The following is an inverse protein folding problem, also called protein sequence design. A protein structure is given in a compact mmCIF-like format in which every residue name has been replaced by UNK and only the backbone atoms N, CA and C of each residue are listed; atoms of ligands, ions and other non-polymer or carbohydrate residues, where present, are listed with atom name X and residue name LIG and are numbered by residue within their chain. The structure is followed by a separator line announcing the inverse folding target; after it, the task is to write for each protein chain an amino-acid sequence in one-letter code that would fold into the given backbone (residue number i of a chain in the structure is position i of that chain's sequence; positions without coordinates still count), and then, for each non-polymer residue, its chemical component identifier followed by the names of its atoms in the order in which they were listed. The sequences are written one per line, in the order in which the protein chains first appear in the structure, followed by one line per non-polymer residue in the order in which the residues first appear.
data_IF_823536142886
#
_entry.id   IF_823536142886
#
_cell.length_a   1.000
_cell.length_b   1.000
_cell.length_c   1.000
_cell.angle_alpha   90.00
_cell.angle_beta   90.00
_cell.angle_gamma   90.00
#
_symmetry.space_group_name_H-M   'P 1'
#
loop_
_entity.id
_entity.type
_entity.pdbx_description
1 polymer ?
#
# COMPACT_ATOMS: atom_id res chain seq x y z
N UNK A 1 -17.56 -13.13 20.01
CA UNK A 1 -16.54 -13.48 18.89
C UNK A 1 -16.70 -12.93 18.20
N UNK A 2 -15.80 -11.90 17.84
CA UNK A 2 -16.07 -10.77 16.37
C UNK A 2 -15.05 -11.94 15.43
N UNK A 3 -15.66 -11.64 14.28
CA UNK A 3 -15.36 -12.14 12.55
C UNK A 3 -13.57 -12.05 12.32
N UNK A 4 -13.20 -11.10 12.93
CA UNK A 4 -11.63 -10.55 13.02
C UNK A 4 -10.90 -11.36 14.03
N UNK A 5 -11.78 -11.85 15.38
CA UNK A 5 -10.82 -13.15 16.07
C UNK A 5 -10.39 -14.20 15.46
N UNK A 6 -11.29 -14.07 14.74
CA UNK A 6 -11.24 -16.36 14.00
C UNK A 6 -10.56 -16.35 12.62
N UNK A 7 -10.28 -14.63 12.05
CA UNK A 7 -9.21 -14.87 11.04
C UNK A 7 -8.27 -14.69 11.58
N UNK A 8 -8.00 -13.74 12.35
CA UNK A 8 -6.32 -13.69 13.05
C UNK A 8 -5.82 -14.65 13.50
N UNK A 9 -6.81 -15.70 14.28
CA UNK A 9 -5.90 -16.56 14.83
C UNK A 9 -5.88 -18.14 13.53
N UNK A 10 -6.44 -18.07 12.72
CA UNK A 10 -6.65 -18.33 11.26
C UNK A 10 -5.09 -18.37 11.34
N UNK A 11 -4.67 -17.24 11.00
CA UNK A 11 -3.03 -16.92 10.47
C UNK A 11 -2.12 -17.32 11.29
N UNK A 12 -2.86 -16.64 12.16
CA UNK A 12 -1.32 -17.21 13.83
C UNK A 12 -1.14 -18.72 13.26
N UNK A 13 -1.97 -19.49 13.40
CA UNK A 13 -1.82 -21.12 13.55
C UNK A 13 -1.16 -21.27 12.35
N UNK A 14 -1.77 -20.45 10.79
CA UNK A 14 -0.96 -21.55 9.82
C UNK A 14 0.56 -21.07 9.42
N UNK A 15 0.62 -19.67 9.86
CA UNK A 15 1.98 -18.70 10.05
C UNK A 15 2.98 -20.20 11.00
N UNK A 16 2.85 -19.68 12.35
CA UNK A 16 3.49 -21.40 12.79
C UNK A 16 3.95 -22.25 12.33
N UNK A 17 2.38 -23.23 12.09
CA UNK A 17 2.63 -24.76 11.65
C UNK A 17 3.32 -24.78 10.19
N UNK A 18 3.53 -23.57 9.34
CA UNK A 18 4.00 -23.92 7.89
C UNK A 18 5.82 -23.04 7.92
N UNK A 19 5.94 -22.75 9.13
CA UNK A 19 7.44 -21.72 9.17
C UNK A 19 7.53 -20.57 8.75
N UNK A 20 6.38 -20.05 8.19
CA UNK A 20 6.12 -18.79 7.50
C UNK A 20 6.08 -17.42 8.27
N UNK A 21 7.09 -16.37 7.87
CA UNK A 21 7.21 -15.19 8.68
C UNK A 21 5.82 -14.44 7.57
N UNK A 22 4.88 -13.65 7.87
CA UNK A 22 4.12 -12.62 7.47
C UNK A 22 5.30 -11.43 7.24
N UNK A 23 5.54 -10.72 5.77
CA UNK A 23 6.50 -9.83 5.77
C UNK A 23 5.57 -8.42 5.81
N UNK A 24 4.54 -8.25 4.95
CA UNK A 24 3.57 -7.27 4.41
C UNK A 24 2.06 -7.95 5.13
N UNK A 25 1.75 -6.87 5.12
CA UNK A 25 -0.21 -7.09 4.75
C UNK A 25 -0.42 -5.08 4.46
N UNK A 26 -1.66 -5.29 3.73
CA UNK A 26 -2.23 -4.29 3.04
C UNK A 26 -3.29 -3.66 4.30
N UNK A 27 -3.58 -2.48 4.38
CA UNK A 27 -4.70 -2.01 5.53
C UNK A 27 -5.78 -2.17 4.41
N UNK A 28 -7.07 -2.26 5.00
CA UNK A 28 -7.99 -2.36 4.40
C UNK A 28 -8.47 -1.35 3.78
N UNK A 29 -8.67 -1.96 2.43
CA UNK A 29 -8.97 -1.02 1.09
C UNK A 29 -10.44 -0.49 0.66
N UNK A 30 -11.24 -0.63 1.46
CA UNK A 30 -12.71 -1.21 1.67
C UNK A 30 -13.67 -1.87 -0.04
N UNK A 31 -13.61 -1.14 -0.92
CA UNK A 31 -14.56 -1.96 -1.96
C UNK A 31 -13.62 -1.36 -2.72
N UNK A 32 -12.24 -1.34 -2.83
CA UNK A 32 -11.20 -1.09 -4.34
C UNK A 32 -10.74 -2.57 -4.89
N UNK A 33 -11.14 -3.43 -4.25
CA UNK A 33 -10.95 -4.70 -5.18
C UNK A 33 -12.27 -5.37 -5.47
N UNK A 34 -13.30 -5.18 -4.94
CA UNK A 34 -14.78 -5.35 -5.64
C UNK A 34 -14.94 -4.02 -6.59
N UNK A 35 -13.96 -3.44 -7.58
CA UNK A 35 -14.50 -2.37 -8.80
C UNK A 35 -14.89 -1.11 -7.97
N UNK A 36 -14.80 -0.62 -6.73
CA UNK A 36 -14.79 0.70 -6.38
C UNK A 36 -13.71 1.36 -6.15
N UNK A 37 -13.65 2.80 -5.49
CA UNK A 37 -12.42 3.34 -5.31
C UNK A 37 -11.27 3.49 -4.34
N UNK A 38 -11.49 2.58 -3.01
CA UNK A 38 -11.00 2.58 -2.20
C UNK A 38 -11.25 3.25 -0.87
N UNK A 39 -10.47 4.22 -0.09
CA UNK A 39 -10.06 4.55 1.12
C UNK A 39 -9.43 5.89 0.91
N UNK A 40 -7.87 5.48 1.35
CA UNK A 40 -7.10 6.18 1.23
C UNK A 40 -6.83 7.97 0.74
N UNK A 41 -7.23 7.93 -0.84
CA UNK A 41 -7.15 8.78 -1.49
C UNK A 41 -8.68 9.50 -1.48
N UNK A 42 -9.77 9.41 -0.97
CA UNK A 42 -10.96 8.91 -1.77
C UNK A 42 -11.60 10.04 -0.68
N UNK A 43 -11.79 11.67 -1.14
CA UNK A 43 -12.24 12.70 0.16
C UNK A 43 -13.78 11.97 0.63
N UNK A 44 -13.97 12.27 1.95
CA UNK A 44 -15.06 11.90 2.58
C UNK A 44 -14.80 10.24 3.16
N UNK A 45 -13.94 9.83 2.95
CA UNK A 45 -13.97 8.71 3.14
C UNK A 45 -12.24 8.17 4.94
N UNK A 46 -11.97 9.41 5.42
CA UNK A 46 -11.07 9.81 6.05
C UNK A 46 -11.64 9.07 7.25
N UNK A 47 -12.57 8.83 7.78
CA UNK A 47 -12.80 7.92 9.08
C UNK A 47 -12.69 6.60 8.82
N UNK A 48 -13.17 6.25 7.57
CA UNK A 48 -13.00 4.74 7.45
C UNK A 48 -11.87 4.37 7.30
N UNK A 49 -11.01 5.42 6.84
CA UNK A 49 -9.89 4.85 6.09
C UNK A 49 -8.90 4.42 7.68
N UNK A 50 -9.25 5.46 8.60
CA UNK A 50 -8.60 5.81 10.10
C UNK A 50 -8.74 4.40 10.76
N UNK A 51 -10.05 3.94 10.94
CA UNK A 51 -10.54 2.53 11.31
C UNK A 51 -9.79 1.46 10.40
N UNK A 52 -9.80 1.26 8.75
CA UNK A 52 -8.75 0.50 8.45
C UNK A 52 -7.40 0.59 8.57
N UNK A 53 -7.01 1.55 8.87
CA UNK A 53 -5.46 1.41 9.54
C UNK A 53 -5.07 1.33 10.84
N UNK A 54 -6.39 1.28 11.71
CA UNK A 54 -6.04 1.13 13.40
C UNK A 54 -6.57 -0.95 13.25
N UNK A 55 -7.41 -1.48 12.75
CA UNK A 55 -7.36 -3.20 11.85
C UNK A 55 -6.04 -3.39 11.92
N UNK A 56 -5.46 -2.90 10.32
CA UNK A 56 -4.30 -3.13 9.84
C UNK A 56 -3.32 -3.63 11.31
N UNK A 57 -3.11 -2.28 12.16
CA UNK A 57 -2.20 -2.16 13.14
C UNK A 57 -2.49 -3.59 14.17
N UNK A 58 -3.96 -4.09 14.50
CA UNK A 58 -3.94 -4.80 15.46
C UNK A 58 -3.52 -6.17 14.81
N UNK A 59 -3.97 -6.55 13.69
CA UNK A 59 -2.91 -7.48 12.62
C UNK A 59 -1.57 -7.85 12.37
N UNK A 60 -1.33 -6.42 12.36
CA UNK A 60 0.65 -6.74 11.76
C UNK A 60 1.01 -6.50 13.71
N UNK A 61 0.68 -5.99 14.27
CA UNK A 61 0.98 -6.39 15.97
C UNK A 61 0.91 -7.85 16.40
N UNK A 62 -0.16 -8.47 15.88
CA UNK A 62 -0.53 -9.79 16.17
C UNK A 62 0.22 -10.81 15.48
N UNK A 63 0.45 -10.60 14.25
CA UNK A 63 1.65 -11.51 13.44
C UNK A 63 2.83 -10.87 13.19
N UNK A 64 2.90 -10.04 14.42
CA UNK A 64 4.92 -9.61 14.14
C UNK A 64 4.94 -9.29 12.76
N UNK A 65 4.04 -8.76 12.12
CA UNK A 65 4.53 -8.34 10.44
C UNK A 65 4.81 -6.91 10.71
N UNK A 66 6.22 -6.61 10.23
CA UNK A 66 7.29 -5.43 10.04
C UNK A 66 6.32 -4.17 9.07
N UNK A 67 6.01 -4.41 7.94
CA UNK A 67 5.64 -3.10 6.53
C UNK A 67 4.23 -3.62 6.69
N UNK A 68 3.35 -2.41 6.48
CA UNK A 68 1.83 -2.12 5.85
C UNK A 68 1.83 -1.38 4.91
N UNK A 69 1.07 -1.94 3.71
CA UNK A 69 0.87 -1.07 2.45
C UNK A 69 -0.01 -0.73 2.48
N UNK A 70 -0.34 0.61 2.39
CA UNK A 70 -1.50 1.33 1.93
C UNK A 70 -1.81 1.31 0.51
N UNK A 71 -3.10 1.09 0.18
CA UNK A 71 -3.31 1.58 -1.31
C UNK A 71 -3.80 2.46 -1.68
N UNK A 72 -3.27 3.42 -2.73
CA UNK A 72 -3.51 5.17 -2.84
C UNK A 72 -5.79 4.88 -3.42
N UNK A 73 -5.98 3.98 -3.90
CA UNK A 73 -6.97 3.82 -4.30
C UNK A 73 -7.32 4.38 -5.41
N UNK A 74 -8.55 4.75 -6.84
CA UNK A 74 -9.25 4.93 -7.75
C UNK A 74 -9.70 6.39 -7.37
N UNK A 75 -9.33 7.43 -8.42
CA UNK A 75 -9.76 8.55 -8.72
C UNK A 75 -11.29 8.27 -9.44
N UNK A 76 -12.31 8.77 -8.44
CA UNK A 76 -13.77 8.82 -8.93
C UNK A 76 -14.01 9.49 -9.77
N UNK A 77 -15.11 9.39 -10.98
CA UNK A 77 -15.53 9.94 -12.50
C UNK A 77 -15.75 11.35 -12.01
N UNK A 78 -16.68 11.76 -10.84
CA UNK A 78 -16.86 12.97 -10.26
C UNK A 78 -15.95 13.63 -9.53
N UNK A 79 -15.04 13.11 -9.56
CA UNK A 79 -13.64 13.50 -8.33
C UNK A 79 -12.76 14.15 -8.86
N UNK A 80 -12.22 15.67 -9.01
CA UNK A 80 -11.24 16.11 -9.48
C UNK A 80 -9.40 15.13 -9.40
N UNK A 81 -8.57 14.64 -9.61
CA UNK A 81 -7.15 14.40 -9.22
C UNK A 81 -6.88 15.24 -7.91
N UNK A 82 -6.67 16.35 -7.73
CA UNK A 82 -5.90 17.19 -6.46
C UNK A 82 -6.54 16.90 -5.16
N UNK A 83 -8.14 17.10 -5.48
CA UNK A 83 -8.75 16.69 -4.01
C UNK A 83 -8.51 15.46 -3.79
N UNK A 84 -7.97 14.29 -4.48
CA UNK A 84 -7.93 12.77 -3.97
C UNK A 84 -6.30 12.66 -3.73
N UNK A 85 -5.30 13.42 -4.65
CA UNK A 85 -4.35 13.80 -3.76
C UNK A 85 -3.67 14.17 -2.47
N UNK A 86 -4.74 15.73 -2.28
CA UNK A 86 -4.14 16.07 -1.17
C UNK A 86 -5.06 15.18 -0.22
N UNK A 87 -6.67 14.36 -0.01
CA UNK A 87 -6.85 13.47 0.85
C UNK A 87 -5.78 12.45 0.85
N UNK A 88 -5.08 12.18 0.11
CA UNK A 88 -4.33 10.69 0.27
C UNK A 88 -3.11 10.92 1.17
N UNK A 89 -2.74 12.45 0.39
CA UNK A 89 -1.25 12.66 1.45
C UNK A 89 -1.48 12.80 3.24
N UNK A 90 -2.59 13.59 3.19
CA UNK A 90 -3.05 13.46 4.42
C UNK A 90 -3.18 12.30 5.09
N UNK A 91 -4.11 11.87 4.64
CA UNK A 91 -4.53 10.34 5.06
C UNK A 91 -2.99 9.19 5.18
N UNK A 92 -1.85 9.36 4.37
CA UNK A 92 -1.02 9.12 4.64
C UNK A 92 0.06 9.03 5.54
N UNK A 93 -0.09 11.11 5.86
CA UNK A 93 0.98 11.51 6.98
C UNK A 93 -0.33 10.86 8.61
N UNK A 94 -1.46 10.51 8.61
CA UNK A 94 -2.08 10.28 9.62
C UNK A 94 -1.19 8.95 10.29
N UNK A 95 -1.45 7.92 8.73
CA UNK A 95 -0.98 6.61 8.94
C UNK A 95 0.25 6.04 9.72
N UNK A 96 1.13 7.23 8.76
CA UNK A 96 2.21 7.45 9.29
C UNK A 96 2.56 7.48 10.83
N UNK A 97 2.19 8.34 11.39
CA UNK A 97 2.10 8.65 13.03
C UNK A 97 1.38 7.27 13.70
N UNK A 98 0.65 6.67 12.84
CA UNK A 98 -0.16 5.76 13.80
C UNK A 98 0.83 4.83 13.81
N UNK A 99 1.18 4.15 12.69
CA UNK A 99 2.05 3.23 12.57
C UNK A 99 3.18 3.28 13.27
N UNK A 100 3.51 4.03 13.36
CA UNK A 100 5.01 4.13 14.25
C UNK A 100 5.10 3.71 15.17
N UNK A 101 4.09 4.50 15.87
CA UNK A 101 3.92 4.47 17.49
C UNK A 101 4.13 2.66 17.97
N UNK A 102 3.85 1.97 16.84
CA UNK A 102 4.35 0.38 16.66
C UNK A 102 4.98 -0.51 16.05
N UNK A 103 6.12 0.72 15.79
CA UNK A 103 7.37 -0.29 15.23
C UNK A 103 7.46 -0.65 13.24
N UNK A 104 5.84 -0.28 12.90
CA UNK A 104 5.77 -0.63 11.54
C UNK A 104 5.73 0.26 10.74
N UNK A 105 6.58 -0.79 9.67
CA UNK A 105 6.81 0.65 8.49
C UNK A 105 5.75 0.68 7.64
N UNK A 106 4.95 1.97 7.65
CA UNK A 106 4.52 2.47 6.41
C UNK A 106 4.95 2.26 5.01
N UNK A 107 4.29 1.66 4.23
CA UNK A 107 4.86 1.71 2.54
C UNK A 107 3.65 1.87 1.45
N UNK A 108 3.24 2.39 0.73
CA UNK A 108 2.36 2.83 -0.10
C UNK A 108 2.72 2.15 -1.39
N UNK A 109 2.28 1.90 -2.97
CA UNK A 109 2.50 1.33 -4.09
C UNK A 109 1.87 2.09 -5.19
N UNK A 110 3.26 1.84 -6.29
CA UNK A 110 2.59 2.30 -7.82
C UNK A 110 1.94 1.43 -8.14
N UNK A 111 0.61 1.48 -8.69
CA UNK A 111 -0.05 0.42 -9.63
C UNK A 111 -0.62 0.75 -10.86
N UNK A 112 0.25 -0.11 -12.01
CA UNK A 112 -0.17 0.34 -13.53
C UNK A 112 -1.42 0.77 -13.38
N UNK A 113 -1.42 1.97 -14.38
CA UNK A 113 -2.43 2.03 -15.20
C UNK A 113 -3.52 0.99 -16.76
N UNK A 114 -2.80 0.14 -16.69
CA UNK A 114 -3.08 -0.83 -17.88
C UNK A 114 -3.99 -1.78 -16.86
N UNK A 115 -3.62 -2.33 -15.59
CA UNK A 115 -4.42 -3.30 -14.66
C UNK A 115 -5.34 -2.64 -13.60
N UNK A 116 -4.96 -1.38 -13.27
CA UNK A 116 -6.11 -0.20 -12.44
C UNK A 116 -6.23 0.94 -13.11
N UNK A 117 -6.64 0.78 -13.89
CA UNK A 117 -7.46 2.37 -14.37
C UNK A 117 -7.83 3.66 -13.26
N UNK A 118 -7.14 4.76 -13.82
CA UNK A 118 -7.15 5.85 -12.47
C UNK A 118 -6.63 5.66 -11.21
N UNK A 119 -6.05 4.79 -11.17
CA UNK A 119 -5.09 4.42 -9.89
C UNK A 119 -4.38 5.92 -9.72
N UNK A 120 -4.03 6.32 -8.03
CA UNK A 120 -3.85 7.54 -7.60
C UNK A 120 -1.76 7.31 -8.13
N UNK A 121 -2.26 6.57 -8.03
CA UNK A 121 -0.01 6.73 -8.10
C UNK A 121 0.72 5.54 -8.79
N UNK A 122 1.01 5.76 -10.23
CA UNK A 122 1.09 4.57 -11.05
C UNK A 122 2.64 4.54 -11.28
N UNK A 123 3.57 5.72 -11.07
CA UNK A 123 4.84 5.60 -11.31
C UNK A 123 5.83 6.31 -10.31
N UNK A 124 6.86 6.14 -10.53
CA UNK A 124 7.99 6.30 -9.56
C UNK A 124 7.86 8.46 -9.59
N UNK A 125 7.99 9.07 -10.42
CA UNK A 125 7.70 10.45 -10.38
C UNK A 125 6.50 10.57 -9.81
N UNK A 126 5.04 10.23 -9.69
CA UNK A 126 4.14 10.70 -8.77
C UNK A 126 4.56 10.05 -7.22
N UNK A 127 5.25 9.12 -6.86
CA UNK A 127 5.49 8.39 -5.37
C UNK A 127 6.42 9.28 -4.96
N UNK A 128 7.18 10.04 -5.92
CA UNK A 128 8.25 10.84 -5.34
C UNK A 128 7.48 11.80 -5.08
N UNK A 129 6.75 12.81 -5.16
CA UNK A 129 5.96 13.97 -5.45
C UNK A 129 4.80 13.41 -3.64
N UNK A 130 4.22 12.52 -3.71
CA UNK A 130 3.59 12.17 -2.65
C UNK A 130 4.58 12.21 -1.56
N UNK A 131 5.55 11.26 -1.56
CA UNK A 131 6.33 11.20 -0.42
C UNK A 131 7.02 12.78 0.23
N UNK A 132 7.40 13.87 -1.16
CA UNK A 132 7.51 14.92 -0.51
C UNK A 132 6.61 15.92 0.04
N UNK A 133 5.61 15.43 -0.67
CA UNK A 133 4.59 16.24 -0.42
C UNK A 133 3.56 15.83 1.41
N UNK A 134 4.05 14.51 1.87
CA UNK A 134 3.68 13.84 2.99
C UNK A 134 4.46 13.99 4.30
N UNK A 135 5.87 14.48 3.95
CA UNK A 135 7.35 14.85 4.48
C UNK A 135 7.36 14.23 5.75
N UNK A 136 7.36 12.94 5.84
CA UNK A 136 7.29 11.65 7.00
C UNK A 136 8.66 10.95 6.93
N UNK A 137 9.22 10.95 7.61
CA UNK A 137 10.51 10.09 7.57
C UNK A 137 10.55 8.68 7.21
N UNK A 138 9.35 7.93 8.24
CA UNK A 138 8.95 6.64 8.51
C UNK A 138 8.43 6.47 6.74
N UNK A 139 7.17 7.12 5.76
CA UNK A 139 6.83 6.45 4.62
C UNK A 139 8.08 6.45 3.64
N UNK A 140 7.86 5.41 3.38
CA UNK A 140 8.85 4.78 2.15
C UNK A 140 7.34 3.97 0.82
N UNK A 141 8.09 4.11 -0.51
CA UNK A 141 7.41 3.31 -1.25
C UNK A 141 7.45 1.43 -1.61
N UNK A 142 6.77 1.17 -1.80
CA UNK A 142 6.42 -0.32 -1.92
C UNK A 142 7.09 -0.41 -3.71
N UNK A 143 8.05 -1.37 -3.89
CA UNK A 143 8.05 -1.26 -5.60
C UNK A 143 8.06 -2.64 -6.24
N UNK A 144 6.89 -2.48 -7.00
CA UNK A 144 6.81 -3.80 -7.70
C UNK A 144 7.59 -3.83 -8.85
N UNK A 145 8.11 -4.53 -9.04
CA UNK A 145 9.01 -4.44 -10.14
C UNK A 145 7.90 -4.78 -11.29
N UNK A 146 6.90 -5.66 -11.36
CA UNK A 146 5.80 -5.91 -12.59
C UNK A 146 5.31 -4.99 -12.97
N UNK A 147 4.81 -3.86 -11.74
CA UNK A 147 4.03 -2.55 -12.09
C UNK A 147 4.66 -1.22 -12.52
N UNK A 148 6.00 -1.51 -12.28
CA UNK A 148 6.76 -0.37 -13.21
C UNK A 148 7.15 -1.05 -14.57
N UNK A 149 7.56 -2.15 -15.00
CA UNK A 149 7.98 -2.65 -16.25
C UNK A 149 6.21 -2.64 -17.04
N UNK A 150 5.21 -2.93 -16.69
CA UNK A 150 3.96 -2.59 -17.32
C UNK A 150 4.13 -0.98 -17.56
N UNK A 151 4.44 -0.05 -17.12
CA UNK A 151 4.37 1.20 -17.26
C UNK A 151 5.58 1.81 -18.47
N UNK A 152 6.58 1.23 -18.65
CA UNK A 152 7.39 1.01 -19.97
C UNK A 152 8.78 1.22 -18.63
N UNK A 153 8.89 1.75 -17.77
CA UNK A 153 9.83 2.12 -16.82
C UNK A 153 11.05 1.08 -16.60
N UNK A 154 12.31 1.95 -16.62
CA UNK A 154 13.61 1.08 -16.37
C UNK A 154 13.51 0.39 -15.14
N UNK A 155 13.30 -0.52 -15.00
CA UNK A 155 13.54 -1.45 -13.33
C UNK A 155 14.39 -1.47 -12.64
N UNK A 156 15.88 -1.83 -13.08
CA UNK A 156 17.02 -1.82 -12.70
C UNK A 156 17.21 -0.32 -12.48
N UNK A 157 17.25 0.91 -13.15
CA UNK A 157 17.39 2.23 -12.91
C UNK A 157 16.52 2.65 -11.89
N UNK A 158 15.19 2.67 -11.73
CA UNK A 158 14.26 2.85 -10.63
C UNK A 158 14.88 3.00 -9.60
N UNK A 159 14.73 1.08 -9.33
CA UNK A 159 15.36 0.70 -7.86
C UNK A 159 16.61 1.22 -7.98
N UNK A 160 17.90 1.53 -8.70
CA UNK A 160 19.15 2.18 -8.21
C UNK A 160 19.04 3.36 -7.57
N UNK A 161 18.38 3.91 -8.47
CA UNK A 161 18.21 5.80 -8.07
C UNK A 161 17.28 5.78 -6.65
N UNK A 162 16.09 5.19 -6.13
CA UNK A 162 15.37 5.29 -5.25
C UNK A 162 16.11 4.39 -3.99
N UNK A 163 16.92 3.37 -3.87
CA UNK A 163 16.62 2.33 -2.86
C UNK A 163 16.57 2.48 -1.41
N UNK A 164 17.13 3.69 -1.07
CA UNK A 164 16.82 4.58 -0.11
C UNK A 164 15.26 5.24 0.52
N UNK A 165 14.33 5.36 -0.87
CA UNK A 165 12.93 5.61 -0.77
C UNK A 165 12.43 4.48 -0.60
N UNK A 166 12.57 3.47 -0.86
CA UNK A 166 12.11 1.69 -0.77
C UNK A 166 11.85 1.09 0.23
N UNK A 167 10.87 0.60 0.81
CA UNK A 167 10.51 0.07 2.00
C UNK A 167 10.47 -1.54 2.10
N UNK A 168 9.42 -1.70 0.57
CA UNK A 168 9.43 -3.62 0.47
C UNK A 168 9.26 -3.62 -1.29
N UNK A 169 10.08 -4.33 -2.09
CA UNK A 169 10.31 -4.52 -3.38
C UNK A 169 9.05 -5.74 -3.29
N UNK A 170 8.50 -6.02 -4.29
CA UNK A 170 7.96 -7.37 -4.86
C UNK A 170 8.37 -7.05 -6.59
N UNK A 171 8.12 -9.03 -7.37
CA UNK A 171 8.29 -9.12 -8.12
C UNK A 171 7.82 -9.76 -8.74
N UNK A 172 7.47 -10.06 -10.02
CA UNK A 172 6.55 -10.85 -11.04
C UNK A 172 7.28 -10.66 -12.31
N UNK A 173 6.96 -11.60 -13.22
CA UNK A 173 7.06 -11.52 -14.33
C UNK A 173 6.44 -10.68 -15.10
N UNK A 174 6.81 -10.25 -16.25
CA UNK A 174 6.23 -9.23 -17.15
C UNK A 174 6.07 -9.51 -18.79
N UNK A 175 4.80 -9.51 -19.34
CA UNK A 175 3.72 -9.33 -19.04
C UNK A 175 2.93 -9.92 -18.23
N UNK A 176 2.99 -10.95 -18.04
CA UNK A 176 1.87 -12.56 -18.24
C UNK A 176 1.89 -12.59 -16.26
N UNK A 177 2.84 -11.91 -15.59
CA UNK A 177 2.86 -12.07 -14.38
C UNK A 177 2.53 -13.12 -13.37
N UNK A 178 3.64 -13.83 -13.61
CA UNK A 178 3.70 -15.35 -13.57
C UNK A 178 5.03 -15.02 -12.35
N UNK A 179 5.76 -16.40 -12.14
CA UNK A 179 7.01 -16.31 -11.48
C UNK A 179 7.80 -15.98 -12.22
N UNK A 180 8.85 -15.33 -11.92
CA UNK A 180 10.40 -14.45 -13.13
C UNK A 180 10.63 -15.61 -13.35
N UNK A 181 11.06 -15.93 -14.71
CA UNK A 181 12.12 -16.80 -15.37
C UNK A 181 13.62 -16.68 -15.04
#
# INVERSE_FOLDING_TARGET
ISQVGTGLNRLQSASFLLDLDICLINVPAGDLMLGGHGLAGIPGQEIEFRHAVEQAIQYATALNVPSVNILAGKQPLDCDLLPCLNTLASNLKIACSMLSDYQIQPVFEMINGQDMPRFLIQNVAQAQEMLEAVNHPALKMQYDCYHMAMMGEDVLAGLQENLHQIGHIQFADCPSRHEPD
#
